data_IF_196302376643
#
_entry.id   IF_196302376643
#
_cell.length_a   1.000
_cell.length_b   1.000
_cell.length_c   1.000
_cell.angle_alpha   90.00
_cell.angle_beta   90.00
_cell.angle_gamma   90.00
#
_symmetry.space_group_name_H-M   'P 1'
#
loop_
_entity.id
_entity.type
_entity.pdbx_description
1 polymer ?
#
# COMPACT_ATOMS: atom_id res chain seq x y z
N UNK A 1 -0.60 -25.96 -16.54
CA UNK A 1 -1.60 -26.51 -15.43
C UNK A 1 -2.24 -24.79 -14.96
N UNK A 2 -3.33 -24.70 -14.52
CA UNK A 2 -3.95 -23.84 -13.95
C UNK A 2 -4.42 -23.75 -12.90
N UNK A 3 -3.76 -23.35 -11.98
CA UNK A 3 -3.51 -23.16 -10.87
C UNK A 3 -5.14 -22.18 -10.49
N UNK A 4 -6.19 -23.08 -9.84
CA UNK A 4 -6.99 -22.51 -9.46
C UNK A 4 -7.04 -20.98 -8.50
N UNK A 5 -7.24 -19.95 -8.74
CA UNK A 5 -6.82 -18.80 -7.83
C UNK A 5 -8.76 -19.33 -6.89
N UNK A 6 -8.51 -19.65 -5.84
CA UNK A 6 -9.92 -19.34 -4.24
C UNK A 6 -9.68 -18.23 -3.40
N UNK A 7 -10.26 -17.54 -2.95
CA UNK A 7 -10.43 -16.36 -1.89
C UNK A 7 -10.83 -16.21 -1.00
N UNK A 8 -10.30 -16.22 -0.20
CA UNK A 8 -10.98 -16.49 1.49
C UNK A 8 -11.41 -14.44 1.70
N UNK A 9 -12.52 -14.27 1.13
CA UNK A 9 -12.96 -13.01 1.05
C UNK A 9 -12.87 -12.24 2.65
N UNK A 10 -13.02 -12.80 3.69
CA UNK A 10 -12.79 -11.95 4.66
C UNK A 10 -11.84 -12.10 5.59
N UNK A 11 -10.74 -13.13 4.82
CA UNK A 11 -9.59 -13.03 5.82
C UNK A 11 -8.78 -11.97 4.96
N UNK A 12 -9.08 -12.34 3.79
CA UNK A 12 -8.39 -11.18 2.84
C UNK A 12 -8.66 -9.79 2.94
N UNK A 13 -9.71 -9.49 3.11
CA UNK A 13 -10.15 -7.88 3.92
C UNK A 13 -9.63 -7.88 5.01
N UNK A 14 -9.46 -8.56 6.62
CA UNK A 14 -8.74 -8.41 7.14
C UNK A 14 -7.35 -8.07 6.85
N UNK A 15 -6.83 -8.85 6.26
CA UNK A 15 -5.05 -8.69 5.87
C UNK A 15 -5.22 -7.10 5.47
N UNK A 16 -6.11 -7.06 4.55
CA UNK A 16 -5.81 -5.46 4.34
C UNK A 16 -6.31 -4.16 4.52
N UNK A 17 -7.13 -4.67 5.48
CA UNK A 17 -7.47 -3.60 6.80
C UNK A 17 -6.33 -3.24 7.40
N UNK A 18 -5.90 -4.28 7.97
CA UNK A 18 -4.80 -4.33 9.13
C UNK A 18 -3.01 -3.81 7.77
N UNK A 19 -3.15 -3.73 6.41
CA UNK A 19 -2.26 -3.27 6.05
C UNK A 19 -2.03 -2.11 5.79
N UNK A 20 -3.30 -1.37 5.75
CA UNK A 20 -4.22 0.15 5.56
C UNK A 20 -3.44 0.73 6.55
N UNK A 21 -4.57 0.13 7.87
CA UNK A 21 -3.99 0.93 9.17
C UNK A 21 -2.38 0.87 9.27
N UNK A 22 -1.77 -0.27 9.16
CA UNK A 22 -0.24 0.06 9.18
C UNK A 22 0.81 1.19 8.33
N UNK A 23 0.06 1.30 6.90
CA UNK A 23 0.87 2.18 5.67
C UNK A 23 0.25 3.47 6.26
N UNK A 24 -1.02 3.87 7.18
CA UNK A 24 -1.88 4.61 7.56
C UNK A 24 -0.92 5.43 9.22
N UNK A 25 -0.21 4.26 9.83
CA UNK A 25 0.46 4.27 10.78
C UNK A 25 2.07 5.19 10.68
N UNK A 26 2.41 5.19 10.14
CA UNK A 26 3.61 4.61 9.26
C UNK A 26 4.15 6.02 9.32
N UNK A 27 5.21 6.76 10.26
CA UNK A 27 5.46 7.88 10.35
C UNK A 27 7.04 7.79 9.47
N UNK A 28 6.68 8.53 8.50
CA UNK A 28 7.73 8.89 6.96
C UNK A 28 8.58 10.02 7.09
N UNK A 29 8.15 10.49 8.48
CA UNK A 29 9.46 12.01 8.18
C UNK A 29 10.49 11.74 9.06
N UNK A 30 11.61 12.73 7.95
CA UNK A 30 13.27 12.94 8.07
C UNK A 30 13.30 14.02 8.14
N UNK A 31 14.75 14.00 9.18
CA UNK A 31 14.86 15.61 9.80
C UNK A 31 15.80 16.06 8.40
N UNK A 32 14.61 17.50 8.22
CA UNK A 32 15.38 18.12 6.77
C UNK A 32 16.49 19.30 7.10
N UNK A 33 16.67 19.25 8.25
CA UNK A 33 17.82 20.39 8.44
C UNK A 33 18.25 19.90 10.10
N UNK A 34 20.13 19.09 10.26
CA UNK A 34 20.48 19.42 10.83
C UNK A 34 21.92 19.92 11.18
N UNK A 35 22.15 20.61 11.88
CA UNK A 35 23.41 21.19 12.50
C UNK A 35 23.10 22.91 12.54
N UNK A 36 21.92 23.36 12.70
CA UNK A 36 21.89 24.60 12.73
C UNK A 36 22.06 25.77 11.53
N UNK A 37 22.86 26.93 12.49
CA UNK A 37 24.20 27.62 11.46
C UNK A 37 25.04 26.98 11.34
N UNK A 38 25.49 25.78 11.42
CA UNK A 38 26.99 25.08 11.02
C UNK A 38 26.96 24.77 9.77
N UNK A 39 27.68 25.05 8.71
CA UNK A 39 27.69 25.18 7.27
C UNK A 39 29.12 24.29 6.96
N UNK A 40 29.13 23.14 7.91
CA UNK A 40 30.48 22.46 7.33
C UNK A 40 29.69 21.23 6.35
N UNK A 41 30.46 21.37 5.43
CA UNK A 41 30.23 20.19 3.97
C UNK A 41 29.77 18.86 4.50
N UNK A 42 30.12 18.33 5.28
CA UNK A 42 29.45 17.18 6.09
C UNK A 42 27.82 17.74 6.37
N UNK A 43 27.98 18.59 7.05
CA UNK A 43 26.36 18.87 7.43
C UNK A 43 25.41 19.02 6.30
N UNK A 44 26.11 19.87 5.20
CA UNK A 44 25.22 19.96 4.01
C UNK A 44 24.96 18.43 3.19
N UNK A 45 25.73 17.76 3.26
CA UNK A 45 25.90 15.81 2.71
C UNK A 45 24.93 15.98 3.01
N UNK A 46 24.88 15.43 4.33
CA UNK A 46 23.74 15.14 5.28
C UNK A 46 22.09 15.72 4.86
N UNK A 47 22.06 16.87 5.38
CA UNK A 47 20.63 17.27 4.41
C UNK A 47 20.25 17.19 3.47
N UNK A 48 21.27 16.99 2.12
CA UNK A 48 21.09 16.20 1.07
C UNK A 48 20.69 14.99 1.16
N UNK A 49 21.08 14.00 1.93
CA UNK A 49 20.40 12.39 2.08
C UNK A 49 19.52 12.58 2.90
N UNK A 50 19.42 13.14 3.90
CA UNK A 50 18.11 13.09 4.28
C UNK A 50 16.75 13.88 3.45
N UNK A 51 16.88 14.24 3.04
CA UNK A 51 16.07 15.04 1.98
C UNK A 51 15.99 13.84 0.69
N UNK A 52 17.14 13.43 0.31
CA UNK A 52 16.47 11.98 -0.60
C UNK A 52 15.67 10.89 -0.30
N UNK A 53 15.98 10.41 1.51
CA UNK A 53 15.60 9.52 2.33
C UNK A 53 13.90 9.89 2.63
N UNK A 54 13.60 10.76 2.55
CA UNK A 54 12.36 11.44 2.60
C UNK A 54 11.46 10.97 1.86
N UNK A 55 12.06 11.64 0.04
CA UNK A 55 11.51 11.80 -1.05
C UNK A 55 11.48 10.14 -1.46
N UNK A 56 12.21 9.24 -0.79
CA UNK A 56 12.20 7.45 -1.00
C UNK A 56 11.22 7.17 -0.53
N UNK A 57 10.92 7.66 0.94
CA UNK A 57 9.96 7.11 1.62
C UNK A 57 8.31 7.54 1.28
N UNK A 58 8.43 8.82 1.09
CA UNK A 58 6.49 9.35 0.59
C UNK A 58 6.75 8.72 -0.99
N UNK A 59 7.75 7.87 -1.72
CA UNK A 59 7.48 7.36 -2.97
C UNK A 59 7.13 6.19 -2.52
N UNK A 60 7.70 5.14 -1.96
CA UNK A 60 7.07 4.19 -1.25
C UNK A 60 5.90 3.73 -0.64
N UNK A 61 5.57 5.11 0.15
CA UNK A 61 4.09 5.16 0.39
C UNK A 61 3.12 5.06 -0.30
N UNK A 62 3.22 5.97 -1.09
CA UNK A 62 2.20 6.26 -2.09
C UNK A 62 2.05 5.20 -3.14
N UNK A 63 3.34 4.24 -3.42
CA UNK A 63 3.06 2.49 -4.11
C UNK A 63 2.15 2.06 -3.32
N UNK A 64 2.90 2.19 -1.76
CA UNK A 64 1.81 1.01 -0.74
C UNK A 64 0.31 1.14 -0.93
N UNK A 65 0.04 2.52 -1.17
CA UNK A 65 -1.13 2.91 -1.01
C UNK A 65 -2.22 2.44 -2.63
N UNK A 66 -1.51 2.76 -3.61
CA UNK A 66 -1.58 2.43 -4.57
C UNK A 66 -1.98 0.65 -5.08
N UNK A 67 -0.97 0.14 -4.59
CA UNK A 67 -1.13 -1.49 -4.40
C UNK A 67 -2.47 -1.96 -3.83
N UNK A 68 -2.71 -0.99 -2.33
CA UNK A 68 -3.55 -2.01 -1.67
C UNK A 68 -5.03 -1.47 -2.12
N UNK A 69 -4.99 -0.32 -3.06
CA UNK A 69 -6.21 0.11 -3.38
C UNK A 69 -6.82 -0.73 -5.00
N UNK A 70 -5.70 -0.91 -5.82
CA UNK A 70 -5.60 -1.46 -7.22
C UNK A 70 -6.10 -3.41 -6.29
N UNK A 71 -5.18 -3.84 -5.32
CA UNK A 71 -5.83 -4.94 -5.28
C UNK A 71 -6.96 -5.45 -4.48
N UNK A 72 -7.38 -3.86 -3.53
CA UNK A 72 -8.90 -4.37 -2.71
C UNK A 72 -9.90 -4.28 -4.28
N UNK A 73 -9.50 -3.28 -5.23
CA UNK A 73 -10.80 -3.32 -6.04
C UNK A 73 -10.92 -4.69 -7.09
N UNK A 74 -10.16 -5.29 -6.87
CA UNK A 74 -9.25 -6.74 -7.42
C UNK A 74 -10.37 -7.80 -7.31
N UNK A 75 -10.31 -7.51 -5.92
CA UNK A 75 -11.08 -8.79 -5.05
C UNK A 75 -12.60 -8.25 -4.95
N UNK A 76 -13.05 -6.96 -4.69
CA UNK A 76 -14.52 -6.55 -4.90
C UNK A 76 -14.51 -7.33 -5.88
N UNK A 77 -14.29 -7.29 -7.62
CA UNK A 77 -14.57 -7.55 -9.10
C UNK A 77 -14.92 -8.79 -8.94
N UNK A 78 -13.99 -9.61 -7.95
CA UNK A 78 -13.69 -10.76 -8.09
C UNK A 78 -14.75 -11.45 -7.24
N UNK A 79 -15.47 -11.13 -6.35
CA UNK A 79 -16.48 -11.39 -5.17
C UNK A 79 -17.68 -10.95 -6.30
N UNK A 80 -17.68 -9.71 -6.61
CA UNK A 80 -19.18 -9.50 -7.52
C UNK A 80 -19.61 -10.52 -8.75
N UNK A 81 -18.26 -11.05 -9.66
CA UNK A 81 -18.51 -11.76 -10.64
C UNK A 81 -18.90 -12.97 -9.84
N UNK A 82 -18.82 -13.84 -9.02
CA UNK A 82 -19.09 -15.16 -7.92
C UNK A 82 -20.13 -14.94 -8.02
N UNK A 83 -20.85 -13.65 -7.07
CA UNK A 83 -22.21 -13.67 -6.76
C UNK A 83 -22.95 -13.27 -8.12
N UNK A 84 -22.50 -12.89 -9.36
CA UNK A 84 -23.23 -12.81 -9.90
C UNK A 84 -23.22 -14.13 -10.86
N UNK A 85 -22.22 -14.91 -11.20
CA UNK A 85 -22.29 -16.62 -11.62
C UNK A 85 -23.42 -17.15 -10.85
N UNK A 86 -22.93 -17.22 -9.06
CA UNK A 86 -24.03 -18.22 -8.65
C UNK A 86 -25.58 -17.99 -9.02
N UNK A 87 -25.54 -15.96 -8.51
CA UNK A 87 -27.39 -15.93 -9.01
C UNK A 87 -27.86 -16.76 -10.56
N UNK A 88 -27.03 -16.89 -11.73
CA UNK A 88 -27.26 -17.33 -13.01
C UNK A 88 -27.37 -18.39 -12.97
N UNK A 89 -26.77 -19.23 -11.83
CA UNK A 89 -26.70 -20.88 -12.20
C UNK A 89 -27.73 -21.51 -11.13
N UNK A 90 -27.98 -20.39 -10.35
CA UNK A 90 -29.36 -20.86 -9.70
C UNK A 90 -30.55 -20.45 -10.36
N UNK A 91 -30.95 -19.18 -10.92
CA UNK A 91 -31.72 -18.68 -11.91
C UNK A 91 -32.22 -19.98 -12.47
N UNK A 92 -31.03 -20.94 -13.09
CA UNK A 92 -31.32 -21.56 -14.41
C UNK A 92 -31.80 -22.45 -14.25
N UNK A 93 -32.24 -22.71 -13.36
CA UNK A 93 -32.39 -24.41 -11.93
C UNK A 93 -34.13 -24.54 -11.94
#
# INVERSE_FOLDING_TARGET
>A
MHTEIQIQYSETERAFSKLRQTIDAWNIAYPRQIGGANELEVINKLNILNGQCQKMLEGYHQLLMENHSATQLSVEGMEETDRTLSSTMTLSR
#
